data_IF_991083097003
#
_entry.id   IF_991083097003
#
_cell.length_a   1.000
_cell.length_b   1.000
_cell.length_c   1.000
_cell.angle_alpha   90.00
_cell.angle_beta   90.00
_cell.angle_gamma   90.00
#
_symmetry.space_group_name_H-M   'P 1'
#
loop_
_entity.id
_entity.type
_entity.pdbx_description
1 polymer ?
#
# COMPACT_ATOMS: atom_id res chain seq x y z
N UNK A 1 -14.22 17.32 -26.58
CA UNK A 1 -12.82 16.33 -26.99
C UNK A 1 -12.94 15.30 -25.83
N UNK A 2 -12.94 15.52 -24.39
CA UNK A 2 -12.71 14.39 -23.40
C UNK A 2 -13.74 13.35 -23.55
N UNK A 3 -15.04 13.89 -23.30
CA UNK A 3 -16.06 13.08 -23.25
C UNK A 3 -16.35 12.61 -24.31
N UNK A 4 -16.03 12.78 -25.83
CA UNK A 4 -15.98 11.81 -26.93
C UNK A 4 -14.74 10.65 -26.69
N UNK A 5 -14.00 11.34 -26.28
CA UNK A 5 -12.72 10.50 -26.08
C UNK A 5 -12.93 9.20 -25.15
N UNK A 6 -13.38 9.12 -23.84
CA UNK A 6 -13.85 8.92 -22.85
C UNK A 6 -15.01 7.64 -23.71
N UNK A 7 -16.28 8.17 -24.31
CA UNK A 7 -17.08 7.31 -25.38
C UNK A 7 -16.68 6.29 -26.46
N UNK A 8 -15.57 6.16 -27.08
CA UNK A 8 -15.13 5.77 -28.07
C UNK A 8 -13.89 5.01 -27.31
N UNK A 9 -12.91 5.09 -26.48
CA UNK A 9 -12.28 4.09 -25.80
C UNK A 9 -12.07 4.58 -24.30
N UNK A 10 -13.03 4.24 -23.43
CA UNK A 10 -13.09 4.02 -21.88
C UNK A 10 -11.46 3.37 -21.16
N UNK A 11 -11.05 4.10 -20.56
CA UNK A 11 -10.15 3.73 -19.85
C UNK A 11 -10.15 2.30 -19.14
N UNK A 12 -9.18 1.33 -19.21
CA UNK A 12 -9.23 -0.18 -18.78
C UNK A 12 -8.46 0.34 -17.49
N UNK A 13 -8.53 -0.74 -16.73
CA UNK A 13 -8.62 -0.97 -15.18
C UNK A 13 -7.35 -0.56 -14.97
N UNK A 14 -6.40 -0.90 -15.78
CA UNK A 14 -4.78 -0.63 -15.59
C UNK A 14 -4.07 0.30 -16.55
N UNK A 15 -4.42 1.23 -17.57
CA UNK A 15 -4.74 1.95 -18.71
C UNK A 15 -3.92 3.29 -18.11
N UNK A 16 -4.01 3.83 -16.82
CA UNK A 16 -3.63 4.68 -16.40
C UNK A 16 -2.56 4.61 -15.33
N UNK A 17 -1.97 3.32 -15.31
CA UNK A 17 -0.67 2.69 -14.07
C UNK A 17 0.50 3.34 -14.65
N UNK A 18 0.79 3.76 -15.63
CA UNK A 18 2.05 4.42 -16.48
C UNK A 18 2.10 6.12 -15.66
N UNK A 19 0.63 6.52 -15.87
CA UNK A 19 0.71 8.11 -15.07
C UNK A 19 0.87 8.28 -13.75
N UNK A 20 0.95 7.09 -12.77
CA UNK A 20 1.25 7.42 -11.47
C UNK A 20 2.04 7.76 -11.14
N UNK A 21 2.28 8.90 -10.33
CA UNK A 21 3.34 9.56 -9.54
C UNK A 21 4.56 8.19 -8.60
N UNK A 22 5.33 8.44 -8.89
CA UNK A 22 6.19 7.53 -7.85
C UNK A 22 6.71 7.83 -6.59
N UNK A 23 6.58 6.73 -5.44
CA UNK A 23 5.92 7.31 -4.13
C UNK A 23 7.75 8.38 -3.85
N UNK A 24 7.06 9.45 -3.36
CA UNK A 24 8.11 10.23 -3.21
C UNK A 24 8.70 10.43 -1.35
N UNK A 25 10.20 10.42 -1.72
CA UNK A 25 10.58 10.76 -0.62
C UNK A 25 10.75 11.80 -0.21
N UNK A 26 10.63 11.07 1.80
CA UNK A 26 10.08 12.26 2.65
C UNK A 26 11.19 13.19 3.31
N UNK A 27 11.29 14.29 3.63
CA UNK A 27 12.98 15.26 4.01
C UNK A 27 13.08 14.17 5.37
N UNK A 28 14.30 14.20 4.90
CA UNK A 28 15.13 13.89 6.71
C UNK A 28 14.46 14.72 8.16
N UNK A 29 14.77 15.77 7.52
CA UNK A 29 14.75 16.72 8.99
C UNK A 29 12.97 16.50 9.47
N UNK A 30 11.98 16.26 8.26
CA UNK A 30 10.66 16.28 8.55
C UNK A 30 10.11 14.93 8.89
N UNK A 31 10.73 14.00 8.93
CA UNK A 31 10.81 12.39 9.16
C UNK A 31 11.70 12.64 10.54
N UNK A 32 11.93 12.91 10.99
CA UNK A 32 13.51 12.58 12.45
C UNK A 32 12.41 13.53 13.28
N UNK A 33 11.96 14.89 12.53
CA UNK A 33 10.53 15.67 13.61
C UNK A 33 9.69 14.91 14.12
N UNK A 34 9.09 14.13 13.24
CA UNK A 34 7.53 13.45 13.10
C UNK A 34 7.97 12.40 13.95
N UNK A 35 9.31 12.22 14.43
CA UNK A 35 9.53 10.82 14.84
C UNK A 35 9.22 10.93 16.04
N UNK A 36 10.04 12.14 16.99
CA UNK A 36 10.68 12.86 17.80
C UNK A 36 8.97 13.26 18.61
N UNK A 37 8.16 14.01 18.04
CA UNK A 37 6.94 14.35 18.12
C UNK A 37 6.33 13.43 18.31
N UNK A 38 5.87 12.27 17.70
CA UNK A 38 5.46 11.38 17.98
C UNK A 38 5.29 10.36 19.51
N UNK A 39 6.91 10.06 19.88
CA UNK A 39 7.17 9.96 20.42
C UNK A 39 7.42 10.62 21.87
N UNK A 40 6.82 11.87 22.30
CA UNK A 40 6.81 13.01 23.04
C UNK A 40 5.80 12.45 24.29
N UNK A 41 4.65 11.85 23.88
CA UNK A 41 3.64 11.48 24.89
C UNK A 41 3.39 9.89 25.26
N UNK A 42 4.61 8.92 24.51
CA UNK A 42 4.65 7.75 24.97
C UNK A 42 5.54 7.48 25.91
N UNK A 43 7.01 8.26 25.86
CA UNK A 43 7.96 8.02 27.10
C UNK A 43 8.62 9.55 28.42
N UNK A 44 8.89 8.68 29.44
CA UNK A 44 8.94 9.52 30.28
C UNK A 44 10.24 11.14 30.00
N UNK A 45 10.14 12.02 30.58
CA UNK A 45 11.11 13.19 30.08
C UNK A 45 12.49 12.99 30.14
N UNK A 46 13.21 11.96 30.73
CA UNK A 46 14.71 12.19 30.61
C UNK A 46 14.81 11.39 29.50
N UNK A 47 14.77 9.81 28.88
CA UNK A 47 14.38 9.27 27.97
C UNK A 47 14.07 9.76 26.51
N UNK A 48 12.85 11.06 26.81
CA UNK A 48 12.42 12.02 25.52
C UNK A 48 14.25 13.02 25.27
N UNK A 49 14.51 13.67 26.39
CA UNK A 49 15.82 14.40 26.28
C UNK A 49 16.96 13.41 25.54
N UNK A 50 17.08 12.26 26.10
CA UNK A 50 18.64 11.23 24.98
C UNK A 50 17.45 11.09 23.97
N UNK A 51 16.61 10.67 23.84
CA UNK A 51 15.96 10.48 22.09
C UNK A 51 16.04 11.68 21.14
N UNK A 52 15.98 12.81 21.92
CA UNK A 52 16.37 14.26 20.74
C UNK A 52 17.27 14.63 20.72
N UNK A 53 18.65 14.25 21.84
CA UNK A 53 19.91 14.08 21.53
C UNK A 53 20.41 13.23 20.26
N UNK A 54 20.10 11.97 20.25
CA UNK A 54 20.20 10.67 19.54
C UNK A 54 20.09 11.24 18.17
N UNK A 55 18.82 11.26 18.22
CA UNK A 55 18.28 12.17 16.58
C UNK A 55 19.02 12.81 16.12
N UNK A 56 19.33 14.28 16.70
CA UNK A 56 20.08 15.42 16.64
C UNK A 56 21.40 14.72 15.86
N UNK A 57 22.40 13.86 16.75
CA UNK A 57 23.61 13.04 16.10
C UNK A 57 23.46 12.68 15.14
N UNK A 58 22.15 11.31 14.74
CA UNK A 58 21.72 11.19 13.64
C UNK A 58 21.51 12.01 12.44
N UNK A 59 21.35 12.88 12.88
CA UNK A 59 20.67 14.18 11.10
C UNK A 59 22.20 14.55 11.11
N UNK A 60 23.22 15.17 12.03
CA UNK A 60 24.61 15.57 11.53
C UNK A 60 25.28 13.85 11.10
N UNK A 61 25.24 12.61 11.19
CA UNK A 61 26.06 12.03 10.70
C UNK A 61 26.01 11.14 9.86
N UNK A 62 25.11 9.44 10.21
CA UNK A 62 24.78 8.30 9.77
C UNK A 62 23.42 8.29 8.66
N UNK A 63 22.86 9.82 9.55
CA UNK A 63 21.31 9.26 8.59
C UNK A 63 21.78 10.35 7.21
N UNK A 64 22.47 11.74 6.85
CA UNK A 64 22.38 11.97 5.46
C UNK A 64 22.94 10.88 4.75
N UNK A 65 24.02 9.96 5.13
CA UNK A 65 24.30 9.31 4.24
C UNK A 65 23.79 8.06 3.72
N UNK A 66 22.65 7.63 4.67
CA UNK A 66 21.51 6.83 4.59
C UNK A 66 20.45 7.20 3.47
N UNK A 67 20.26 8.47 3.68
CA UNK A 67 19.40 8.98 2.90
C UNK A 67 19.81 9.67 1.31
N UNK A 68 21.01 9.91 1.60
CA UNK A 68 21.42 10.11 -0.05
C UNK A 68 21.43 8.54 -0.81
N UNK A 69 21.73 6.98 -0.22
CA UNK A 69 21.19 6.15 -0.81
C UNK A 69 20.05 6.13 -0.67
N UNK A 70 18.61 6.12 0.04
CA UNK A 70 17.47 6.30 -0.26
C UNK A 70 17.00 7.02 -1.36
N UNK A 71 17.58 8.22 -1.39
CA UNK A 71 17.33 8.99 -2.35
C UNK A 71 17.72 8.54 -3.54
N UNK A 72 19.29 8.09 -4.03
CA UNK A 72 19.28 7.40 -5.24
C UNK A 72 17.90 6.25 -5.87
N UNK A 73 18.09 5.09 -5.04
CA UNK A 73 17.13 4.35 -4.58
C UNK A 73 15.46 4.82 -5.01
N UNK A 74 15.18 5.52 -4.82
CA UNK A 74 13.93 6.43 -5.13
C UNK A 74 14.12 6.70 -6.41
N UNK A 75 15.37 7.09 -7.01
CA UNK A 75 15.11 7.64 -8.62
C UNK A 75 15.03 6.80 -9.31
N UNK A 76 15.42 5.24 -9.44
CA UNK A 76 16.01 4.18 -9.84
C UNK A 76 15.25 3.17 -9.88
N UNK A 77 13.57 3.48 -8.61
CA UNK A 77 12.67 2.40 -8.68
C UNK A 77 11.60 3.20 -8.47
N UNK A 78 10.62 2.55 -9.23
CA UNK A 78 8.86 2.97 -9.10
C UNK A 78 8.05 3.04 -8.24
N UNK A 79 8.86 2.09 -6.85
CA UNK A 79 8.82 2.33 -5.49
C UNK A 79 9.54 1.55 -4.83
N UNK A 80 10.36 2.46 -4.40
CA UNK A 80 11.56 2.16 -3.27
C UNK A 80 11.42 1.37 -2.16
N UNK A 81 10.26 1.42 -1.30
CA UNK A 81 9.40 0.79 -0.10
C UNK A 81 9.14 -0.80 -0.93
N UNK A 82 8.84 -1.16 -1.67
CA UNK A 82 7.61 -2.19 -2.13
C UNK A 82 8.45 -3.39 -1.86
N UNK A 83 10.07 -4.18 -2.30
CA UNK A 83 11.18 -4.74 -2.01
C UNK A 83 11.05 -5.07 -0.66
N UNK A 84 11.14 -3.62 0.33
CA UNK A 84 11.76 -3.91 1.75
C UNK A 84 10.79 -4.65 2.26
N UNK A 85 9.23 -3.77 2.19
CA UNK A 85 7.88 -3.96 3.24
C UNK A 85 7.83 -5.62 2.76
N UNK A 86 7.83 -6.35 1.04
CA UNK A 86 7.45 -7.83 0.89
C UNK A 86 8.55 -8.79 1.89
N UNK A 87 9.70 -8.53 1.53
CA UNK A 87 10.81 -8.81 2.69
C UNK A 87 10.70 -8.60 4.07
N UNK A 88 10.49 -7.74 4.46
CA UNK A 88 11.10 -7.86 5.62
C UNK A 88 9.32 -7.78 6.68
N UNK A 89 8.24 -7.14 6.48
CA UNK A 89 7.03 -7.51 6.77
C UNK A 89 6.06 -8.90 6.77
N UNK A 90 6.53 -9.24 5.63
CA UNK A 90 5.77 -10.65 5.15
C UNK A 90 6.80 -12.02 5.16
N UNK A 91 7.77 -11.90 4.20
CA UNK A 91 8.61 -13.07 4.61
C UNK A 91 9.94 -13.32 5.36
N UNK A 92 10.22 -12.33 6.34
CA UNK A 92 11.11 -12.26 6.99
C UNK A 92 10.55 -13.20 8.63
N UNK A 93 8.92 -13.15 8.77
CA UNK A 93 8.20 -13.59 9.98
C UNK A 93 8.44 -14.77 10.12
N UNK A 94 8.53 -15.87 11.09
CA UNK A 94 8.77 -17.19 11.38
C UNK A 94 8.30 -17.64 11.88
N UNK A 95 6.76 -16.88 12.36
CA UNK A 95 5.57 -16.91 13.30
C UNK A 95 4.93 -17.55 11.96
N UNK A 96 3.57 -18.37 12.85
CA UNK A 96 2.48 -19.09 12.05
C UNK A 96 1.71 -18.46 11.11
N UNK A 97 1.68 -18.33 9.96
CA UNK A 97 0.93 -17.15 9.45
C UNK A 97 -0.72 -17.19 9.42
N UNK A 98 -1.64 -18.66 9.62
CA UNK A 98 -2.76 -18.77 10.34
C UNK A 98 -3.65 -17.24 11.02
N UNK A 99 -3.04 -17.43 12.35
CA UNK A 99 -3.15 -16.07 13.24
C UNK A 99 -2.83 -14.60 12.94
N UNK A 100 -1.68 -14.60 12.94
CA UNK A 100 -0.50 -13.62 12.72
C UNK A 100 -0.63 -12.33 12.31
N UNK A 101 -0.87 -13.35 10.80
CA UNK A 101 -0.69 -12.35 9.54
C UNK A 101 -2.10 -12.76 8.76
N UNK A 102 -2.69 -13.79 8.54
CA UNK A 102 -3.46 -14.15 7.76
C UNK A 102 -4.95 -12.98 8.00
N UNK A 103 -5.17 -11.99 7.67
CA UNK A 103 -6.77 -11.80 7.62
C UNK A 103 -7.59 -12.21 6.97
N UNK A 104 -8.46 -12.92 8.28
CA UNK A 104 -9.99 -13.70 7.38
C UNK A 104 -10.84 -13.05 7.08
N UNK A 105 -11.84 -13.01 6.55
CA UNK A 105 -13.41 -12.43 6.51
C UNK A 105 -14.13 -13.16 6.71
N UNK A 106 -15.16 -13.24 7.52
CA UNK A 106 -16.37 -13.42 7.61
C UNK A 106 -17.39 -12.98 6.32
N UNK A 107 -17.77 -14.11 6.00
CA UNK A 107 -19.05 -13.01 4.98
C UNK A 107 -20.35 -14.05 5.08
N UNK A 108 -21.00 -13.83 6.23
CA UNK A 108 -22.75 -13.53 6.90
C UNK A 108 -23.44 -13.50 6.08
N UNK A 109 -23.88 -14.28 5.39
CA UNK A 109 -25.28 -14.16 4.43
C UNK A 109 -26.40 -14.94 5.17
N UNK A 110 -27.06 -13.55 5.38
CA UNK A 110 -28.46 -13.33 6.03
C UNK A 110 -29.41 -14.81 6.16
N UNK A 111 -30.52 -15.08 7.33
CA UNK A 111 -31.25 -16.12 7.69
C UNK A 111 -31.83 -16.60 6.31
N UNK A 112 -31.19 -17.79 6.09
CA UNK A 112 -31.83 -18.56 4.18
C UNK A 112 -31.75 -19.78 4.76
N UNK A 113 -33.13 -20.61 3.90
CA UNK A 113 -33.32 -22.05 4.19
C UNK A 113 -32.49 -22.68 3.96
N UNK A 114 -31.40 -21.63 2.52
CA UNK A 114 -30.97 -22.58 1.29
C UNK A 114 -29.93 -23.69 1.94
N UNK A 115 -29.84 -24.52 1.30
CA UNK A 115 -28.98 -25.72 1.72
C UNK A 115 -27.49 -25.28 1.61
N UNK A 116 -26.48 -25.53 2.22
CA UNK A 116 -24.72 -25.13 1.89
C UNK A 116 -24.12 -25.07 1.01
N UNK A 117 -24.61 -25.97 -0.06
CA UNK A 117 -24.47 -26.23 -2.09
C UNK A 117 -24.41 -25.09 -2.63
N UNK A 118 -25.84 -25.11 -2.41
CA UNK A 118 -26.26 -23.73 -2.93
C UNK A 118 -26.02 -22.43 -3.00
N UNK A 119 -25.93 -22.16 -1.47
CA UNK A 119 -24.61 -20.54 -0.55
C UNK A 119 -22.65 -21.67 -1.63
N UNK A 120 -22.34 -21.89 -1.56
CA UNK A 120 -21.55 -22.33 -2.46
C UNK A 120 -21.58 -22.03 -3.98
N UNK A 121 -22.58 -22.83 -4.16
CA UNK A 121 -22.67 -22.32 -5.81
C UNK A 121 -22.60 -20.98 -6.45
N UNK A 122 -23.16 -20.44 -5.51
CA UNK A 122 -23.51 -18.66 -5.53
C UNK A 122 -22.50 -17.92 -5.13
N UNK A 123 -21.54 -18.47 -4.08
CA UNK A 123 -20.30 -17.95 -4.13
C UNK A 123 -18.92 -18.20 -5.74
N UNK A 124 -19.01 -19.44 -5.61
CA UNK A 124 -18.35 -19.53 -6.75
C UNK A 124 -18.29 -18.74 -7.95
N UNK A 125 -19.82 -18.59 -8.38
CA UNK A 125 -20.94 -17.76 -9.58
C UNK A 125 -20.24 -16.40 -9.50
N UNK A 126 -20.32 -15.95 -8.21
CA UNK A 126 -20.18 -14.33 -8.11
C UNK A 126 -18.31 -13.78 -8.52
N UNK A 127 -17.48 -15.07 -7.40
CA UNK A 127 -16.15 -14.77 -7.43
C UNK A 127 -15.86 -15.21 -8.73
N UNK A 128 -15.96 -15.81 -10.01
CA UNK A 128 -15.45 -16.63 -10.91
C UNK A 128 -15.83 -15.20 -12.12
N UNK A 129 -17.24 -14.63 -12.01
CA UNK A 129 -17.79 -13.51 -12.43
C UNK A 129 -16.82 -12.27 -12.33
N UNK A 130 -16.48 -12.07 -10.94
CA UNK A 130 -14.91 -11.20 -10.65
C UNK A 130 -13.97 -10.73 -11.39
N UNK A 131 -13.52 -12.61 -11.26
CA UNK A 131 -12.21 -12.75 -11.61
C UNK A 131 -12.33 -12.82 -13.14
N UNK A 132 -13.19 -12.81 -14.24
CA UNK A 132 -13.40 -12.54 -15.49
C UNK A 132 -13.31 -11.42 -15.64
N UNK A 133 -13.89 -10.29 -14.89
CA UNK A 133 -14.40 -9.07 -14.90
C UNK A 133 -12.90 -8.46 -14.57
N UNK A 134 -12.24 -9.06 -13.58
CA UNK A 134 -10.26 -8.61 -13.52
C UNK A 134 -9.68 -8.80 -14.50
N UNK A 135 -9.69 -9.78 -15.17
CA UNK A 135 -9.09 -10.60 -16.78
C UNK A 135 -9.48 -9.22 -17.42
N UNK A 136 -10.78 -9.42 -17.97
CA UNK A 136 -11.18 -8.23 -19.42
C UNK A 136 -11.26 -6.72 -18.82
N UNK A 137 -10.41 -6.30 -17.52
CA UNK A 137 -10.23 -5.06 -17.30
C UNK A 137 -11.75 -4.06 -16.90
N UNK A 138 -12.40 -4.47 -16.98
CA UNK A 138 -14.09 -4.24 -16.93
C UNK A 138 -14.41 -3.70 -15.84
N UNK A 139 -13.51 -4.06 -14.64
CA UNK A 139 -13.54 -2.98 -13.28
C UNK A 139 -13.30 -1.53 -13.69
N UNK A 140 -14.54 -0.90 -13.00
CA UNK A 140 -14.27 0.33 -12.84
C UNK A 140 -13.22 1.11 -12.22
N UNK A 141 -12.32 1.93 -12.68
CA UNK A 141 -10.98 2.27 -12.25
C UNK A 141 -11.49 2.84 -11.15
N UNK A 142 -10.97 3.02 -9.67
CA UNK A 142 -11.52 3.29 -8.17
C UNK A 142 -11.61 4.75 -8.89
N UNK A 143 -12.03 5.31 -8.33
CA UNK A 143 -12.30 7.30 -8.81
C UNK A 143 -10.85 7.93 -8.30
N UNK A 144 -10.50 8.70 -9.07
CA UNK A 144 -9.97 9.77 -8.59
C UNK A 144 -10.37 10.28 -7.09
N UNK A 145 -9.76 10.04 -6.19
CA UNK A 145 -10.27 10.43 -4.59
C UNK A 145 -9.20 11.68 -4.64
N UNK A 146 -9.36 12.83 -4.96
CA UNK A 146 -9.51 14.43 -5.22
C UNK A 146 -8.11 14.45 -6.21
N UNK A 147 -8.47 13.98 -7.17
CA UNK A 147 -7.54 14.79 -8.43
C UNK A 147 -6.38 13.54 -8.70
N UNK A 148 -6.10 12.64 -7.76
CA UNK A 148 -4.80 11.41 -7.94
C UNK A 148 -5.61 10.23 -8.39
N UNK A 149 -5.23 9.55 -9.43
CA UNK A 149 -5.35 8.15 -9.44
C UNK A 149 -4.57 7.26 -8.55
N UNK A 150 -5.47 6.52 -8.01
CA UNK A 150 -5.02 5.39 -7.05
C UNK A 150 -4.05 3.85 -7.97
N UNK A 151 -3.07 3.86 -7.59
CA UNK A 151 -2.35 2.70 -7.86
C UNK A 151 -3.54 0.77 -7.56
N UNK A 152 -3.66 0.79 -8.34
CA UNK A 152 -4.30 -0.47 -8.15
C UNK A 152 -3.72 -1.66 -8.57
N UNK A 153 -2.06 -2.04 -9.02
CA UNK A 153 -1.24 -2.75 -9.08
C UNK A 153 -0.27 -3.14 -9.73
N UNK A 154 1.29 -1.99 -9.35
CA UNK A 154 2.54 -2.28 -10.77
C UNK A 154 2.87 -3.58 -10.24
N UNK A 155 2.81 -4.79 -10.25
CA UNK A 155 3.37 -6.04 -10.01
C UNK A 155 2.79 -6.66 -10.78
N UNK A 156 3.70 -7.00 -12.23
CA UNK A 156 3.35 -8.30 -13.15
C UNK A 156 4.46 -8.00 -14.15
N UNK A 157 5.46 -8.17 -13.94
CA UNK A 157 6.82 -8.98 -14.78
C UNK A 157 7.88 -9.92 -14.10
#
# INVERSE_FOLDING_TARGET
>A
LRKALLAIAPPQLSSCDRLLPNLPLPRLDDTIKGYVDSMKYFMPEEDYAQLIERSNQFLASEGRTLHRYAWILHKFKENYVTSFWEKYIYYAGRYPLPINSSISQCVMYGDNELTQIYQTARLLYIETISNLALDRQKYLAVSCISIRVVCKRKKLK
#
